data_IF_129661287459
#
_entry.id   IF_129661287459
#
_cell.length_a   1.000
_cell.length_b   1.000
_cell.length_c   1.000
_cell.angle_alpha   90.00
_cell.angle_beta   90.00
_cell.angle_gamma   90.00
#
_symmetry.space_group_name_H-M   'P 1'
#
loop_
_entity.id
_entity.type
_entity.pdbx_description
1 polymer ?
#
# COMPACT_ATOMS: atom_id res chain seq x y z
N UNK A 1 3.65 -4.26 -5.41
CA UNK A 1 4.02 -4.60 -3.97
C UNK A 1 4.49 -6.12 -3.92
N UNK A 2 5.78 -6.32 -3.61
CA UNK A 2 6.91 -7.41 -4.21
C UNK A 2 7.26 -7.78 -2.69
N UNK A 3 6.19 -7.60 -1.65
CA UNK A 3 6.48 -8.45 -0.34
C UNK A 3 7.51 -8.41 0.30
N UNK A 4 8.51 -7.33 0.14
CA UNK A 4 9.88 -6.85 0.85
C UNK A 4 9.80 -7.09 2.58
N UNK A 5 9.00 -7.17 3.05
CA UNK A 5 8.67 -6.59 4.19
C UNK A 5 8.02 -7.97 4.95
N UNK A 6 8.44 -8.68 5.89
CA UNK A 6 7.56 -10.42 6.50
C UNK A 6 6.37 -9.45 7.37
N UNK A 7 5.91 -10.46 7.78
CA UNK A 7 4.48 -10.04 8.66
C UNK A 7 5.16 -10.13 10.08
N UNK A 8 4.90 -9.16 11.11
CA UNK A 8 5.01 -9.02 12.33
C UNK A 8 6.56 -8.06 12.09
N UNK A 9 6.99 -7.78 11.14
CA UNK A 9 8.77 -6.79 11.00
C UNK A 9 8.66 -5.71 11.54
N UNK A 10 9.54 -5.68 12.70
CA UNK A 10 9.37 -4.28 13.08
C UNK A 10 10.03 -3.41 12.66
N UNK A 11 9.80 -2.29 12.36
CA UNK A 11 10.52 -1.28 11.61
C UNK A 11 10.97 -0.15 12.63
N UNK A 12 12.03 0.28 12.26
CA UNK A 12 12.38 1.71 13.41
C UNK A 12 13.01 2.31 12.51
N UNK A 13 12.65 3.35 12.84
CA UNK A 13 12.70 4.95 11.85
C UNK A 13 13.93 4.97 11.96
N UNK A 14 15.33 5.26 12.93
CA UNK A 14 16.72 5.22 12.79
C UNK A 14 17.50 4.00 11.44
N UNK A 15 16.63 3.22 11.26
CA UNK A 15 17.50 2.15 10.12
C UNK A 15 16.59 2.20 9.14
N UNK A 16 15.57 2.62 9.32
CA UNK A 16 14.76 2.85 7.95
C UNK A 16 14.97 4.21 7.20
N UNK A 17 15.93 5.64 8.32
CA UNK A 17 16.55 6.72 7.68
C UNK A 17 17.46 6.37 6.74
N UNK A 18 18.72 5.37 7.60
CA UNK A 18 19.60 5.12 6.67
C UNK A 18 19.48 4.32 5.62
N UNK A 19 18.52 2.78 5.78
CA UNK A 19 18.71 2.06 4.61
C UNK A 19 17.96 2.88 3.25
N UNK A 20 17.26 3.86 3.59
CA UNK A 20 16.32 5.01 2.40
C UNK A 20 17.40 6.30 2.08
N UNK A 21 18.58 6.31 2.86
CA UNK A 21 19.85 7.33 2.84
C UNK A 21 18.61 8.71 3.10
N UNK A 22 18.16 8.69 3.93
CA UNK A 22 17.37 10.05 3.79
C UNK A 22 16.89 10.56 5.42
N UNK A 23 16.38 11.75 5.64
CA UNK A 23 16.24 12.02 7.26
C UNK A 23 15.47 11.45 7.97
N UNK A 24 15.18 11.78 9.15
CA UNK A 24 13.89 11.13 10.47
C UNK A 24 12.78 11.20 9.93
N UNK A 25 12.60 12.87 9.12
CA UNK A 25 11.18 13.42 9.53
C UNK A 25 10.24 12.50 7.63
N UNK A 26 10.64 12.34 6.59
CA UNK A 26 10.59 11.77 5.89
C UNK A 26 9.64 10.47 5.74
N UNK A 27 11.08 9.70 6.58
CA UNK A 27 10.42 8.28 7.76
C UNK A 27 8.95 8.22 8.30
N UNK A 28 9.30 9.61 9.69
CA UNK A 28 7.85 9.91 10.55
C UNK A 28 6.81 9.73 9.66
N UNK A 29 6.69 10.58 8.94
CA UNK A 29 5.76 11.47 7.89
C UNK A 29 5.01 9.68 7.41
N UNK A 30 5.71 9.09 6.75
CA UNK A 30 5.63 7.81 6.11
C UNK A 30 4.83 6.77 7.49
N UNK A 31 6.02 6.57 8.48
CA UNK A 31 4.87 5.68 9.88
C UNK A 31 3.52 6.53 9.95
N UNK A 32 3.25 8.06 9.93
CA UNK A 32 2.08 8.10 10.18
C UNK A 32 1.18 8.40 9.27
N UNK A 33 1.42 8.45 8.36
CA UNK A 33 0.34 8.04 7.32
C UNK A 33 -0.37 6.66 7.28
N UNK A 34 0.89 5.75 7.19
CA UNK A 34 1.04 4.21 6.82
C UNK A 34 -0.02 3.90 8.32
N UNK A 35 0.19 4.52 9.18
CA UNK A 35 -0.27 3.81 10.36
C UNK A 35 -2.33 4.29 10.05
N UNK A 36 -2.40 5.46 9.79
CA UNK A 36 -3.63 6.41 9.48
C UNK A 36 -4.31 5.96 8.83
N UNK A 37 -3.71 4.96 7.90
CA UNK A 37 -4.49 3.43 7.37
C UNK A 37 -4.39 2.69 7.44
N UNK A 38 -3.78 1.73 9.03
CA UNK A 38 -3.75 0.94 9.14
C UNK A 38 -2.85 -0.54 8.66
N UNK A 39 -1.94 0.09 7.70
CA UNK A 39 -1.08 -0.61 6.86
C UNK A 39 -0.16 -0.79 7.82
N UNK A 40 0.28 0.12 8.84
CA UNK A 40 1.75 -0.72 10.28
C UNK A 40 0.34 -0.40 11.48
N UNK A 41 1.03 -1.48 12.16
CA UNK A 41 0.65 -1.01 13.35
C UNK A 41 1.80 -0.41 14.70
N UNK A 42 1.46 0.50 15.61
CA UNK A 42 2.02 1.36 16.26
C UNK A 42 2.51 0.43 17.23
N UNK A 43 4.05 0.81 17.57
CA UNK A 43 4.90 0.11 18.52
C UNK A 43 5.80 1.63 19.31
N UNK A 44 5.88 1.15 20.55
CA UNK A 44 7.01 1.90 21.11
C UNK A 44 8.34 3.02 20.55
N UNK A 45 8.71 3.79 21.04
CA UNK A 45 10.26 3.98 20.83
C UNK A 45 10.46 4.64 19.40
N UNK A 46 9.31 5.19 19.04
CA UNK A 46 9.33 5.51 17.09
C UNK A 46 9.79 4.30 16.66
N UNK A 47 9.14 3.57 16.68
CA UNK A 47 8.94 2.45 15.84
C UNK A 47 7.90 1.65 15.39
N UNK A 48 7.85 0.73 14.53
CA UNK A 48 6.40 0.53 13.92
C UNK A 48 6.09 -1.35 13.41
N UNK A 49 5.50 -1.57 12.84
CA UNK A 49 5.47 -3.36 12.87
C UNK A 49 4.36 -3.59 11.53
N UNK A 50 4.86 -4.59 10.68
CA UNK A 50 4.25 -4.76 9.85
C UNK A 50 2.93 -5.70 10.23
N UNK A 51 1.73 -5.65 10.26
CA UNK A 51 0.71 -6.01 10.87
C UNK A 51 0.78 -7.72 10.70
N UNK A 52 0.36 -8.42 11.48
CA UNK A 52 0.38 -10.12 11.37
C UNK A 52 -0.80 -10.31 10.25
N UNK A 53 -0.37 -11.42 9.26
CA UNK A 53 -1.72 -11.34 8.35
C UNK A 53 -2.63 -13.17 8.90
N UNK A 54 -3.41 -12.95 9.19
CA UNK A 54 -4.39 -14.02 9.52
C UNK A 54 -4.49 -14.59 8.21
N UNK A 55 -5.19 -15.46 7.95
CA UNK A 55 -5.99 -17.02 6.94
C UNK A 55 -7.33 -15.86 7.09
N UNK A 56 -8.03 -15.44 7.71
CA UNK A 56 -9.50 -15.05 8.12
C UNK A 56 -9.50 -13.68 7.82
N UNK A 57 -8.46 -13.20 8.04
CA UNK A 57 -8.71 -11.52 7.35
C UNK A 57 -7.85 -11.48 5.77
N UNK A 58 -7.22 -11.89 5.54
CA UNK A 58 -6.96 -12.08 3.92
C UNK A 58 -7.54 -12.68 3.13
N UNK A 59 -8.55 -13.55 3.92
CA UNK A 59 -9.79 -13.75 3.19
C UNK A 59 -11.15 -12.82 2.86
N UNK A 60 -11.50 -12.19 3.62
CA UNK A 60 -11.94 -11.13 3.58
C UNK A 60 -11.04 -9.88 3.11
N UNK A 61 -10.03 -9.69 3.11
CA UNK A 61 -9.67 -8.15 2.14
C UNK A 61 -9.45 -9.25 0.66
N UNK A 62 -9.66 -10.24 0.51
CA UNK A 62 -9.53 -10.69 -1.12
C UNK A 62 -11.03 -10.77 -1.67
N UNK A 63 -12.35 -11.05 -0.63
CA UNK A 63 -13.70 -11.02 -0.64
C UNK A 63 -14.20 -9.53 -1.23
N UNK A 64 -13.58 -8.11 -0.59
CA UNK A 64 -13.60 -6.97 -1.15
C UNK A 64 -12.87 -6.54 -2.11
N UNK A 65 -11.48 -7.17 -2.51
CA UNK A 65 -10.96 -6.80 -3.67
C UNK A 65 -11.41 -7.16 -4.74
N UNK A 66 -11.58 -8.70 -4.67
CA UNK A 66 -12.35 -9.09 -6.83
C UNK A 66 -13.63 -8.55 -6.26
N UNK A 67 -14.54 -7.84 -5.71
CA UNK A 67 -15.67 -6.89 -6.35
C UNK A 67 -14.89 -5.35 -6.52
N UNK A 68 -13.98 -4.99 -6.10
CA UNK A 68 -13.89 -3.51 -6.50
C UNK A 68 -12.94 -3.94 -8.22
N UNK A 69 -12.17 -4.85 -8.05
CA UNK A 69 -11.49 -4.99 -8.66
C UNK A 69 -12.20 -5.35 -10.15
N UNK A 70 -13.21 -6.20 -10.48
CA UNK A 70 -14.23 -6.22 -10.94
C UNK A 70 -15.16 -4.88 -11.86
N UNK A 71 -15.29 -4.32 -10.51
CA UNK A 71 -16.23 -3.21 -11.10
C UNK A 71 -15.15 -2.43 -11.86
N UNK A 72 -14.16 -2.03 -11.16
CA UNK A 72 -13.24 -1.25 -12.35
C UNK A 72 -12.49 -1.61 -13.30
N UNK A 73 -12.66 -3.07 -13.85
CA UNK A 73 -12.54 -3.01 -15.29
C UNK A 73 -13.91 -3.01 -16.06
N UNK A 74 -15.13 -2.96 -15.54
CA UNK A 74 -16.28 -2.60 -16.40
C UNK A 74 -16.09 -0.86 -16.29
N UNK A 75 -15.89 -0.23 -15.30
CA UNK A 75 -15.60 1.48 -15.59
C UNK A 75 -14.58 1.89 -16.30
N UNK A 76 -13.75 0.49 -16.19
CA UNK A 76 -12.14 0.73 -17.29
C UNK A 76 -12.78 0.97 -18.98
N UNK A 77 -13.20 -0.37 -19.41
CA UNK A 77 -14.07 -0.13 -20.39
C UNK A 77 -15.24 0.46 -20.90
N UNK A 78 -16.11 0.68 -20.19
CA UNK A 78 -17.14 1.89 -20.54
C UNK A 78 -16.37 3.40 -20.44
N UNK A 79 -15.28 3.74 -19.48
CA UNK A 79 -14.83 4.88 -19.98
C UNK A 79 -13.64 5.10 -21.08
N UNK A 80 -13.51 3.81 -21.77
CA UNK A 80 -12.44 4.07 -22.87
C UNK A 80 -13.64 3.42 -23.99
N UNK A 81 -14.83 3.34 -24.00
CA UNK A 81 -16.35 3.11 -25.04
C UNK A 81 -16.69 5.12 -25.14
N UNK A 82 -16.11 5.53 -23.69
CA UNK A 82 -16.62 6.71 -23.79
C UNK A 82 -15.78 8.24 -24.42
N UNK A 83 -14.17 7.79 -24.03
CA UNK A 83 -13.06 8.47 -24.24
C UNK A 83 -12.61 8.79 -25.57
N UNK A 84 -12.79 9.66 -26.21
CA UNK A 84 -12.11 9.74 -27.86
C UNK A 84 -11.21 9.18 -28.11
N UNK A 85 -10.83 8.42 -29.15
CA UNK A 85 -9.57 7.64 -29.47
C UNK A 85 -8.36 8.15 -29.92
N UNK A 86 -8.02 9.46 -29.80
CA UNK A 86 -6.78 10.50 -30.59
C UNK A 86 -5.93 10.41 -29.53
N UNK A 87 -5.75 9.40 -28.87
CA UNK A 87 -4.17 9.79 -28.25
C UNK A 87 -3.24 8.79 -28.36
N UNK A 88 -3.20 7.35 -29.32
CA UNK A 88 -2.26 6.42 -29.78
C UNK A 88 -1.57 6.23 -31.46
N UNK A 89 -1.86 7.59 -31.68
CA UNK A 89 -0.92 7.66 -33.52
C UNK A 89 -0.02 8.80 -32.78
N UNK A 90 0.88 8.83 -32.20
CA UNK A 90 2.57 9.07 -32.18
C UNK A 90 3.23 8.47 -31.53
N UNK A 91 4.23 7.76 -31.89
CA UNK A 91 5.60 7.13 -31.37
C UNK A 91 5.64 5.81 -32.82
#
# INVERSE_FOLDING_TARGET
>A
MSGEFSPGQPMRLKELAVAFGTSHMPIRDSFNRLRGIDILEREPHLSARVPMVTAEGLRDLLKVRVLDERQAVVWGDEDMCRGEPELYQSG
#
